data_IF_231617810582
#
_entry.id   IF_231617810582
#
_cell.length_a   1.000
_cell.length_b   1.000
_cell.length_c   1.000
_cell.angle_alpha   90.00
_cell.angle_beta   90.00
_cell.angle_gamma   90.00
#
_symmetry.space_group_name_H-M   'P 1'
#
loop_
_entity.id
_entity.type
_entity.pdbx_description
1 polymer ?
#
# COMPACT_ATOMS: atom_id res chain seq x y z
N UNK A 1 -21.62 -7.36 -0.31
CA UNK A 1 -20.59 -6.43 0.14
C UNK A 1 -18.56 -6.99 0.40
N UNK A 2 -18.05 -5.99 -0.42
CA UNK A 2 -16.74 -6.29 -0.57
C UNK A 2 -16.03 -6.41 0.98
N UNK A 3 -15.01 -7.45 0.78
CA UNK A 3 -13.79 -7.45 1.86
C UNK A 3 -13.57 -6.02 2.27
N UNK A 4 -14.05 -5.34 4.05
CA UNK A 4 -13.13 -4.55 4.11
C UNK A 4 -12.06 -4.94 4.31
N UNK A 5 -11.21 -4.22 3.73
CA UNK A 5 -9.66 -4.39 3.89
C UNK A 5 -8.68 -3.01 4.18
N UNK A 6 -8.29 -2.75 5.72
CA UNK A 6 -8.11 -1.71 5.96
C UNK A 6 -6.50 -2.22 6.25
N UNK A 7 -5.23 -1.19 5.70
CA UNK A 7 -3.97 -1.91 5.69
C UNK A 7 -3.30 -0.13 6.23
N UNK A 8 -2.24 -0.76 7.17
CA UNK A 8 -1.25 0.22 7.42
C UNK A 8 -0.03 -0.31 7.37
N UNK A 9 0.58 0.85 7.56
CA UNK A 9 2.11 0.72 6.14
C UNK A 9 3.40 0.79 7.33
N UNK A 10 4.78 0.64 7.31
CA UNK A 10 5.80 1.60 7.70
C UNK A 10 7.08 1.06 7.09
N UNK A 11 7.36 2.12 7.15
CA UNK A 11 9.10 1.90 6.22
C UNK A 11 9.97 2.49 7.26
N UNK A 12 10.52 1.78 7.55
CA UNK A 12 11.89 1.69 8.64
C UNK A 12 13.02 1.83 8.30
N UNK A 13 14.02 2.76 8.56
CA UNK A 13 15.49 2.57 8.21
C UNK A 13 16.11 1.61 8.95
N UNK A 14 17.04 0.62 8.41
CA UNK A 14 17.50 -0.18 9.03
C UNK A 14 19.46 0.18 9.28
N UNK A 15 18.99 1.17 10.33
CA UNK A 15 20.43 2.02 10.80
C UNK A 15 20.31 3.19 10.65
N UNK A 16 21.32 3.94 11.24
CA UNK A 16 21.12 5.65 11.92
C UNK A 16 21.01 5.88 10.23
N UNK A 17 19.85 7.46 10.70
CA UNK A 17 19.11 7.39 9.51
C UNK A 17 18.54 9.22 9.96
N UNK A 18 19.47 10.78 9.60
CA UNK A 18 18.53 11.68 9.95
C UNK A 18 17.21 11.83 9.63
N UNK A 19 16.59 12.16 10.04
CA UNK A 19 14.55 12.63 9.72
C UNK A 19 14.49 13.28 8.55
N UNK A 20 15.66 14.31 8.46
CA UNK A 20 15.53 15.63 7.10
C UNK A 20 16.03 14.28 6.17
N UNK A 21 16.89 13.63 6.20
CA UNK A 21 17.37 12.75 4.88
C UNK A 21 15.93 11.95 4.46
N UNK A 22 15.58 11.15 5.45
CA UNK A 22 14.23 10.24 5.08
C UNK A 22 13.08 11.40 4.91
N UNK A 23 12.84 12.27 5.11
CA UNK A 23 11.87 13.08 4.83
C UNK A 23 12.32 14.09 2.98
N UNK A 24 13.32 14.76 2.91
CA UNK A 24 14.02 14.93 1.39
C UNK A 24 13.87 13.83 0.62
N UNK A 25 13.82 12.30 0.80
CA UNK A 25 14.00 11.15 0.06
C UNK A 25 12.26 10.84 -0.07
N UNK A 26 11.73 10.63 0.70
CA UNK A 26 10.37 10.75 0.51
C UNK A 26 9.56 11.55 -0.31
N UNK A 27 9.98 12.99 0.13
CA UNK A 27 9.19 14.20 -0.69
C UNK A 27 9.14 14.31 -1.93
N UNK A 28 10.66 13.36 -2.61
CA UNK A 28 11.00 13.69 -3.82
C UNK A 28 10.40 12.58 -4.54
N UNK A 29 10.35 11.49 -3.83
CA UNK A 29 9.67 10.02 -4.09
C UNK A 29 8.16 10.73 -4.49
N UNK A 30 7.55 11.29 -3.56
CA UNK A 30 6.34 11.53 -4.23
C UNK A 30 6.07 12.44 -5.02
N UNK A 31 6.90 13.46 -5.43
CA UNK A 31 6.46 14.08 -6.40
C UNK A 31 6.57 13.12 -7.55
N UNK A 32 8.01 12.16 -7.85
CA UNK A 32 7.86 11.53 -8.52
C UNK A 32 7.04 10.31 -9.00
N UNK A 33 6.13 10.36 -7.83
CA UNK A 33 4.87 9.41 -8.31
C UNK A 33 3.55 10.67 -8.52
N UNK A 34 3.60 11.53 -8.44
CA UNK A 34 2.92 12.89 -9.52
C UNK A 34 2.04 12.70 -8.05
N UNK A 35 2.47 13.21 -6.51
CA UNK A 35 1.61 13.52 -5.40
C UNK A 35 1.87 15.23 -5.01
N UNK A 36 0.83 15.93 -4.62
CA UNK A 36 1.47 17.24 -4.59
C UNK A 36 1.05 17.44 -2.70
N UNK A 37 1.93 18.00 -2.01
CA UNK A 37 1.65 18.09 -0.63
C UNK A 37 0.89 19.27 -0.77
N UNK A 38 -0.53 19.14 0.20
CA UNK A 38 -1.59 19.57 0.49
C UNK A 38 -1.70 20.26 2.10
N UNK A 39 -0.89 19.82 3.08
CA UNK A 39 -0.63 20.08 4.50
C UNK A 39 0.83 19.40 5.37
N UNK A 40 1.17 20.01 5.92
CA UNK A 40 2.35 20.12 7.01
C UNK A 40 2.23 20.67 8.09
N UNK A 41 2.24 19.69 9.52
CA UNK A 41 2.52 20.00 10.93
C UNK A 41 2.44 19.14 11.53
N UNK A 42 2.02 19.56 12.94
CA UNK A 42 2.87 18.35 13.65
C UNK A 42 1.31 17.52 14.76
N UNK A 43 0.20 18.60 14.16
CA UNK A 43 -1.22 17.77 13.98
C UNK A 43 -2.05 17.59 13.34
N UNK A 44 -3.33 16.74 13.52
CA UNK A 44 -4.15 16.39 12.00
C UNK A 44 -4.84 18.21 11.54
N UNK A 45 -5.15 17.85 10.05
CA UNK A 45 -5.52 18.91 9.84
C UNK A 45 -7.05 19.00 10.26
N UNK A 46 -7.69 20.06 10.61
CA UNK A 46 -9.29 20.13 10.62
C UNK A 46 -9.73 19.48 9.51
N UNK A 47 -11.09 18.54 10.25
CA UNK A 47 -11.88 18.15 9.26
C UNK A 47 -12.46 19.30 8.14
N UNK A 48 -12.38 18.46 6.79
CA UNK A 48 -12.93 19.25 5.52
C UNK A 48 -13.98 18.69 5.32
N UNK A 49 -15.28 19.86 5.36
CA UNK A 49 -16.21 18.90 4.11
C UNK A 49 -16.25 19.68 2.64
N UNK A 50 -16.31 19.15 1.55
CA UNK A 50 -16.06 17.20 1.54
C UNK A 50 -14.54 16.80 2.12
N UNK A 51 -14.88 15.26 2.48
CA UNK A 51 -13.80 15.13 2.99
C UNK A 51 -12.69 14.67 2.04
N UNK A 52 -11.32 15.40 2.30
CA UNK A 52 -10.00 15.69 1.56
C UNK A 52 -9.96 13.77 1.66
N UNK A 53 -9.55 13.32 -0.04
CA UNK A 53 -8.76 12.43 -0.09
C UNK A 53 -7.36 12.61 -0.10
N UNK A 54 -6.81 13.34 0.72
CA UNK A 54 -5.74 13.22 0.94
C UNK A 54 -4.99 12.27 2.07
N UNK A 55 -3.58 11.77 1.70
CA UNK A 55 -3.37 11.05 2.53
C UNK A 55 -1.91 11.09 3.37
N UNK A 56 -2.21 10.43 4.73
CA UNK A 56 -1.57 11.11 5.47
C UNK A 56 -0.02 10.05 5.80
N UNK A 57 0.75 11.13 5.91
CA UNK A 57 2.34 10.04 6.36
C UNK A 57 2.96 10.64 7.41
N UNK A 58 2.94 9.96 8.13
CA UNK A 58 3.41 10.21 9.88
C UNK A 58 5.14 9.58 9.63
N UNK A 59 5.72 10.96 9.68
CA UNK A 59 7.65 10.88 10.07
C UNK A 59 7.78 10.30 11.54
N UNK A 60 8.48 9.40 11.72
CA UNK A 60 8.52 9.00 13.20
C UNK A 60 9.87 8.77 13.53
N UNK A 61 10.60 9.03 14.48
CA UNK A 61 12.16 8.88 14.85
C UNK A 61 12.19 8.04 16.34
N UNK A 62 12.76 7.39 16.42
CA UNK A 62 13.51 6.33 17.54
C UNK A 62 14.30 7.18 18.61
N UNK A 63 14.78 7.09 19.45
CA UNK A 63 15.50 7.49 20.42
C UNK A 63 17.16 6.83 20.26
N UNK A 64 17.15 5.79 19.30
CA UNK A 64 18.16 5.20 18.72
C UNK A 64 18.73 5.60 17.09
N UNK A 65 18.31 6.31 16.82
CA UNK A 65 18.54 7.40 15.78
C UNK A 65 17.77 6.71 14.97
N UNK A 66 17.25 5.70 14.84
CA UNK A 66 16.25 4.98 13.49
C UNK A 66 15.01 6.37 12.99
N UNK A 67 14.76 6.49 11.88
CA UNK A 67 13.64 7.21 10.99
C UNK A 67 12.58 5.82 10.37
N UNK A 68 11.32 6.82 10.30
CA UNK A 68 10.42 5.56 9.76
C UNK A 68 9.26 6.96 9.08
N UNK A 69 8.72 6.23 8.03
CA UNK A 69 7.62 6.85 7.28
C UNK A 69 6.40 5.66 7.99
N UNK A 70 5.07 6.40 8.11
CA UNK A 70 4.19 5.63 8.51
C UNK A 70 2.82 6.36 7.47
N UNK A 71 2.35 5.14 6.85
CA UNK A 71 1.20 5.35 5.51
C UNK A 71 0.45 4.56 6.39
N UNK A 72 -1.07 5.35 5.76
CA UNK A 72 -2.78 4.54 5.98
C UNK A 72 -3.08 4.19 4.68
N UNK A 73 -2.24 3.79 3.34
CA UNK A 73 -2.35 3.43 2.19
C UNK A 73 -1.54 2.53 1.73
N UNK A 74 -1.57 1.18 1.33
CA UNK A 74 -1.01 0.22 1.37
C UNK A 74 -0.61 0.08 -0.70
N UNK A 75 -1.77 0.97 -1.59
CA UNK A 75 -1.37 1.19 -3.17
C UNK A 75 -0.10 1.36 -3.54
N UNK A 76 0.64 2.07 -2.68
CA UNK A 76 1.83 2.79 -2.94
C UNK A 76 3.08 2.82 -2.50
N UNK A 77 2.73 2.71 -1.22
CA UNK A 77 3.95 2.24 -0.50
C UNK A 77 5.11 1.08 -0.21
N UNK A 78 5.36 -0.15 -1.23
CA UNK A 78 6.13 -0.44 -2.19
C UNK A 78 6.90 0.30 -2.92
N UNK A 79 6.24 0.76 -3.92
CA UNK A 79 6.95 1.89 -4.52
C UNK A 79 7.91 2.66 -3.78
N UNK A 80 6.80 3.77 -2.77
CA UNK A 80 7.63 4.62 -1.95
C UNK A 80 8.98 4.07 -1.25
N UNK A 81 8.83 2.73 -0.82
CA UNK A 81 9.64 1.91 0.48
C UNK A 81 11.29 1.87 -0.57
N UNK A 82 10.57 1.17 -1.95
CA UNK A 82 11.73 1.10 -3.22
C UNK A 82 12.48 2.07 -3.58
N UNK A 83 11.99 3.28 -3.45
CA UNK A 83 12.69 4.84 -4.14
C UNK A 83 13.48 5.17 -3.24
N UNK A 84 12.85 5.16 -1.88
CA UNK A 84 13.06 5.49 -1.01
C UNK A 84 14.55 5.20 -0.47
N UNK A 85 14.23 3.34 -0.36
CA UNK A 85 15.92 2.70 -0.11
C UNK A 85 16.58 2.91 -0.98
N UNK A 86 16.31 3.43 -2.51
CA UNK A 86 17.37 3.83 -3.85
C UNK A 86 18.07 5.03 -3.50
N UNK A 87 17.53 6.32 -2.30
CA UNK A 87 17.81 7.44 -1.97
C UNK A 87 18.66 7.43 -1.28
N UNK A 88 18.51 6.61 0.13
CA UNK A 88 19.01 6.89 1.45
C UNK A 88 19.91 5.56 1.35
N UNK A 89 20.83 5.78 1.67
CA UNK A 89 22.19 4.80 1.66
C UNK A 89 21.93 3.79 2.95
N UNK A 90 21.22 3.86 3.41
CA UNK A 90 20.16 2.64 4.43
C UNK A 90 19.58 1.48 3.85
N UNK A 91 19.77 0.34 3.98
CA UNK A 91 18.68 -0.97 3.67
C UNK A 91 17.30 0.23 4.66
N UNK A 92 15.78 -0.34 4.37
CA UNK A 92 14.89 0.29 4.69
C UNK A 92 13.86 -1.42 4.80
N UNK A 93 13.32 -1.18 5.72
CA UNK A 93 12.31 -2.51 5.78
C UNK A 93 10.56 -2.07 5.85
N UNK A 94 10.37 -2.62 4.74
CA UNK A 94 8.84 -2.16 4.49
C UNK A 94 8.09 -3.35 5.65
N UNK A 95 7.13 -2.76 6.49
CA UNK A 95 6.00 -3.53 7.30
C UNK A 95 4.96 -3.14 6.65
N UNK A 96 3.89 -4.30 6.05
CA UNK A 96 2.29 -3.96 5.70
C UNK A 96 1.44 -4.76 6.37
N UNK A 97 1.02 -3.95 7.14
CA UNK A 97 -0.21 -4.92 7.82
C UNK A 97 -2.02 -4.74 6.57
N UNK A 98 -2.07 -6.05 6.86
CA UNK A 98 -3.73 -5.97 6.43
C UNK A 98 -4.34 -6.81 7.04
N UNK A 99 -5.63 -5.88 7.58
CA UNK A 99 -6.61 -6.56 8.00
C UNK A 99 -7.58 -6.76 7.09
N UNK A 100 -8.40 -8.23 7.40
CA UNK A 100 -9.44 -8.41 6.79
C UNK A 100 -11.16 -9.30 8.09
N UNK A 101 -11.59 -9.18 7.59
CA UNK A 101 -12.90 -9.54 8.25
C UNK A 101 -13.47 -10.72 7.47
N UNK A 102 -12.41 -12.32 7.84
CA UNK A 102 -12.98 -13.63 7.55
C UNK A 102 -14.06 -13.84 7.57
N UNK A 103 -14.91 -14.37 7.22
CA UNK A 103 -15.77 -15.43 7.40
C UNK A 103 -17.22 -14.80 8.01
N UNK A 104 -16.89 -12.90 8.28
CA UNK A 104 -18.14 -12.41 9.01
C UNK A 104 -17.76 -12.76 10.84
N UNK A 105 -17.14 -13.35 11.05
CA UNK A 105 -16.77 -14.04 12.47
C UNK A 105 -15.25 -13.67 13.04
N UNK A 106 -14.38 -13.20 12.26
CA UNK A 106 -13.22 -12.92 12.60
C UNK A 106 -12.49 -11.83 12.09
N UNK A 107 -11.52 -11.25 12.72
CA UNK A 107 -10.47 -10.02 12.47
C UNK A 107 -9.35 -11.01 12.45
N UNK A 108 -8.80 -10.82 11.17
CA UNK A 108 -7.23 -11.76 10.63
C UNK A 108 -6.67 -10.79 10.23
N UNK A 109 -5.39 -10.24 11.15
CA UNK A 109 -4.37 -9.05 10.49
C UNK A 109 -3.51 -9.66 10.15
N UNK A 110 -2.82 -9.70 8.97
CA UNK A 110 -1.27 -10.50 8.66
C UNK A 110 -0.48 -9.38 8.42
N UNK A 111 0.66 -9.04 8.95
CA UNK A 111 2.09 -8.68 8.50
C UNK A 111 2.89 -8.61 8.09
N UNK A 112 3.36 -8.26 6.64
CA UNK A 112 4.48 -9.09 5.77
C UNK A 112 5.62 -7.90 5.96
N UNK A 113 6.65 -8.11 5.92
CA UNK A 113 7.96 -7.63 5.97
C UNK A 113 8.97 -7.81 5.18
N UNK A 114 9.07 -6.69 4.32
CA UNK A 114 9.90 -6.58 2.87
C UNK A 114 10.98 -6.14 3.22
N UNK A 115 12.16 -6.21 2.68
CA UNK A 115 13.58 -5.69 2.94
C UNK A 115 14.03 -5.36 2.17
N UNK A 116 14.44 -3.61 1.48
CA UNK A 116 14.54 -3.22 0.42
C UNK A 116 16.18 -2.53 0.78
N UNK A 117 16.95 -3.06 -0.40
CA UNK A 117 18.49 -2.81 -0.57
C UNK A 117 18.67 -2.13 -1.67
N UNK A 118 19.25 -1.24 -2.06
CA UNK A 118 19.62 -0.79 -3.41
C UNK A 118 19.70 -1.64 -4.51
N UNK A 119 18.27 -1.96 -5.35
CA UNK A 119 17.88 -2.79 -6.45
C UNK A 119 17.69 -4.25 -5.61
N UNK A 120 17.58 -4.83 -4.94
CA UNK A 120 17.09 -5.92 -4.15
C UNK A 120 15.79 -6.29 -3.27
N UNK A 121 14.90 -6.72 -3.74
CA UNK A 121 13.64 -6.82 -2.43
C UNK A 121 13.72 -8.13 -2.38
N UNK A 122 13.61 -8.66 -0.62
CA UNK A 122 13.85 -9.79 -0.02
C UNK A 122 12.72 -9.75 0.76
N UNK A 123 11.80 -10.87 0.96
CA UNK A 123 10.70 -11.05 2.20
C UNK A 123 11.25 -11.85 2.90
N UNK A 124 11.07 -11.01 4.22
CA UNK A 124 11.55 -11.70 5.28
C UNK A 124 11.15 -12.65 5.89
N UNK A 125 11.30 -13.41 6.37
CA UNK A 125 9.84 -14.57 7.10
C UNK A 125 9.77 -14.13 8.56
N UNK A 126 8.78 -13.25 8.71
CA UNK A 126 7.62 -13.28 9.62
C UNK A 126 6.45 -12.79 8.95
N UNK A 127 5.48 -14.00 9.10
CA UNK A 127 4.03 -13.54 9.07
C UNK A 127 3.56 -13.53 10.32
N UNK A 128 3.58 -12.24 10.69
CA UNK A 128 2.69 -12.70 12.06
C UNK A 128 1.17 -12.28 11.37
N UNK A 129 0.69 -13.46 12.04
CA UNK A 129 -1.07 -13.84 11.82
C UNK A 129 -1.68 -13.22 13.34
N UNK A 130 -2.56 -12.33 13.31
CA UNK A 130 -3.37 -12.11 14.77
C UNK A 130 -4.82 -12.72 14.31
N UNK A 131 -5.42 -13.83 14.60
CA UNK A 131 -6.43 -14.08 14.25
C UNK A 131 -7.27 -13.65 16.00
N UNK A 132 -8.81 -12.43 15.59
CA UNK A 132 -9.29 -12.11 16.90
C UNK A 132 -10.75 -13.14 16.28
N UNK A 133 -11.43 -13.71 17.34
CA UNK A 133 -13.11 -14.14 17.01
C UNK A 133 -13.96 -13.16 17.85
N UNK A 134 -15.09 -12.63 16.83
CA UNK A 134 -15.90 -11.74 17.27
C UNK A 134 -17.25 -12.88 17.67
N UNK A 135 -17.59 -12.20 19.02
CA UNK A 135 -18.84 -13.13 19.47
C UNK A 135 -19.92 -12.78 18.59
N UNK A 136 -21.03 -13.73 18.43
CA UNK A 136 -22.08 -12.99 17.53
C UNK A 136 -22.94 -11.71 18.40
N UNK A 137 -22.72 -11.11 19.37
CA UNK A 137 -23.39 -10.23 19.65
C UNK A 137 -22.24 -8.90 19.39
N UNK A 138 -21.25 -8.91 19.34
CA UNK A 138 -20.25 -8.09 19.11
C UNK A 138 -19.78 -8.03 17.77
N UNK A 139 -20.32 -8.50 16.77
CA UNK A 139 -21.05 -8.74 15.13
C UNK A 139 -22.12 -8.18 14.79
N UNK A 140 -23.22 -8.23 15.59
CA UNK A 140 -24.20 -7.46 15.55
C UNK A 140 -24.04 -6.28 15.59
N UNK A 141 -23.62 -5.79 16.78
CA UNK A 141 -23.25 -4.25 16.80
C UNK A 141 -22.58 -3.90 16.05
N UNK A 142 -21.15 -4.48 15.67
CA UNK A 142 -20.08 -3.88 14.22
C UNK A 142 -20.81 -3.39 13.25
N UNK A 143 -22.18 -4.43 13.02
CA UNK A 143 -22.76 -4.50 11.28
C UNK A 143 -23.39 -3.19 11.12
N UNK A 144 -23.89 -2.88 12.54
CA UNK A 144 -25.00 -1.63 12.98
C UNK A 144 -23.49 -0.25 12.94
N UNK A 145 -22.50 -0.28 13.55
CA UNK A 145 -21.15 0.94 13.40
C UNK A 145 -19.95 0.48 12.41
N UNK A 146 -20.03 1.24 11.08
CA UNK A 146 -19.15 0.68 10.29
C UNK A 146 -17.89 1.16 10.88
N UNK A 147 -17.64 2.33 11.72
CA UNK A 147 -16.87 3.18 11.92
C UNK A 147 -16.23 2.24 13.48
N UNK A 148 -17.04 1.98 13.88
CA UNK A 148 -16.36 0.92 15.23
C UNK A 148 -15.72 -0.55 14.46
N UNK A 149 -15.92 -0.79 13.59
CA UNK A 149 -15.60 -2.34 12.87
C UNK A 149 -13.70 -1.73 12.66
N UNK A 150 -13.94 -0.43 11.81
CA UNK A 150 -12.80 0.21 11.03
C UNK A 150 -12.02 0.46 11.97
N UNK A 151 -12.17 1.17 13.64
CA UNK A 151 -11.34 1.48 14.35
C UNK A 151 -10.66 0.14 15.21
N UNK A 152 -11.56 -0.83 15.38
CA UNK A 152 -10.67 -2.10 15.47
C UNK A 152 -9.56 -3.18 14.66
N UNK A 153 -9.88 -2.71 13.44
CA UNK A 153 -9.10 -3.35 12.75
C UNK A 153 -8.00 -2.69 12.61
N UNK A 154 -7.61 -0.92 13.01
CA UNK A 154 -6.79 0.05 12.72
C UNK A 154 -5.89 -0.25 14.00
N UNK A 155 -6.87 -0.61 14.92
CA UNK A 155 -5.87 -0.65 16.44
C UNK A 155 -5.44 -2.05 16.16
N UNK A 156 -5.83 -3.12 15.70
CA UNK A 156 -4.66 -4.33 15.32
C UNK A 156 -3.68 -4.52 14.60
N UNK A 157 -4.58 -3.95 13.22
CA UNK A 157 -3.65 -2.97 12.66
C UNK A 157 -2.11 -2.40 13.68
N UNK A 158 -2.40 -1.44 13.74
CA UNK A 158 -1.51 -0.57 14.26
C UNK A 158 -0.60 -1.42 15.99
N UNK A 159 -1.39 -2.31 16.66
CA UNK A 159 -0.42 -3.13 17.06
C UNK A 159 -0.12 -4.10 16.61
N UNK A 160 0.41 -4.92 15.90
CA UNK A 160 0.62 -5.96 15.16
C UNK A 160 1.93 -5.29 14.58
N UNK A 161 1.87 -3.87 13.52
CA UNK A 161 2.71 -2.88 13.45
C UNK A 161 4.20 -2.49 14.41
N UNK A 162 3.15 -2.29 15.75
CA UNK A 162 4.18 -1.88 16.78
C UNK A 162 4.87 -3.32 16.95
N UNK A 163 4.41 -3.96 17.15
CA UNK A 163 5.39 -5.37 17.38
C UNK A 163 6.54 -5.67 16.83
N UNK A 164 6.35 -5.79 15.48
CA UNK A 164 7.08 -6.20 14.41
C UNK A 164 8.30 -5.39 14.09
N UNK A 165 7.59 -3.96 14.30
CA UNK A 165 8.39 -2.86 14.19
C UNK A 165 9.67 -2.44 15.22
N UNK A 166 10.58 -1.47 14.49
CA UNK A 166 11.23 -0.84 16.02
C UNK A 166 10.62 -0.44 16.87
N UNK A 167 11.22 -0.76 18.06
CA UNK A 167 10.88 -0.11 18.85
C UNK A 167 10.82 1.00 19.29
N UNK A 168 10.10 2.57 20.34
CA UNK A 168 10.43 3.59 20.44
C UNK A 168 10.39 4.26 19.39
N UNK A 169 9.38 4.35 18.38
CA UNK A 169 9.46 5.32 17.58
C UNK A 169 7.94 6.45 17.85
N UNK A 170 8.23 7.53 17.94
CA UNK A 170 7.86 8.61 17.73
C UNK A 170 7.14 10.12 16.81
N UNK A 171 6.04 10.19 16.66
CA UNK A 171 5.81 11.02 15.60
C UNK A 171 6.16 12.39 15.75
N UNK A 172 7.08 12.96 14.88
CA UNK A 172 7.70 14.14 14.75
C UNK A 172 6.68 14.85 13.89
N UNK A 173 6.51 14.63 12.71
CA UNK A 173 5.77 15.56 11.29
C UNK A 173 4.88 14.55 11.00
N UNK A 174 3.61 15.50 10.59
CA UNK A 174 2.28 15.11 9.91
C UNK A 174 2.37 15.88 8.72
N UNK A 175 2.72 14.87 7.34
CA UNK A 175 2.35 15.53 6.29
C UNK A 175 1.15 15.02 5.27
N UNK A 176 0.48 15.37 4.46
CA UNK A 176 -0.57 14.65 3.52
C UNK A 176 -0.20 15.22 2.33
N UNK A 177 -0.22 14.69 1.80
CA UNK A 177 0.17 14.38 0.17
C UNK A 177 -1.70 13.68 -0.43
N UNK A 178 -2.06 14.44 -1.99
CA UNK A 178 -2.87 14.05 -2.83
C UNK A 178 -2.11 13.99 -3.70
N UNK A 179 -2.59 12.66 -4.33
CA UNK A 179 -2.34 12.35 -6.19
C UNK A 179 -2.67 13.47 -7.17
N UNK A 180 -2.20 13.95 -7.90
CA UNK A 180 -2.67 15.03 -8.79
C UNK A 180 -3.03 14.35 -9.89
N UNK A 181 -2.71 12.94 -10.29
CA UNK A 181 -2.76 12.50 -11.57
C UNK A 181 -4.23 12.29 -11.67
N UNK A 182 -5.01 12.40 -12.43
CA UNK A 182 -6.49 12.15 -12.93
C UNK A 182 -6.96 10.46 -12.96
N UNK A 183 -7.56 9.88 -12.32
CA UNK A 183 -8.42 8.89 -12.57
C UNK A 183 -8.91 8.64 -13.93
N UNK A 184 -7.89 7.40 -14.12
CA UNK A 184 -7.91 6.83 -15.59
C UNK A 184 -9.71 6.88 -16.27
N UNK A 185 -10.74 7.64 -16.26
CA UNK A 185 -11.63 7.03 -17.09
C UNK A 185 -12.08 6.00 -17.84
N UNK A 186 -11.82 5.00 -17.57
CA UNK A 186 -12.30 3.80 -18.33
C UNK A 186 -13.72 3.78 -19.00
N UNK A 187 -14.02 3.53 -20.26
CA UNK A 187 -15.25 2.66 -20.67
C UNK A 187 -15.86 1.67 -19.81
N UNK A 188 -15.43 0.62 -19.52
CA UNK A 188 -15.48 -0.84 -18.98
C UNK A 188 -15.29 -0.66 -17.26
N UNK A 189 -16.17 -0.40 -16.53
CA UNK A 189 -16.40 -0.92 -14.96
C UNK A 189 -15.32 -1.74 -14.45
N UNK A 190 -15.00 -3.03 -15.51
CA UNK A 190 -14.86 -3.84 -15.49
C UNK A 190 -13.14 -3.52 -15.43
N UNK A 191 -12.12 -2.85 -16.40
CA UNK A 191 -11.20 -2.03 -16.14
C UNK A 191 -11.13 -1.62 -14.71
N UNK A 192 -11.65 -0.71 -14.29
CA UNK A 192 -11.52 0.12 -13.75
C UNK A 192 -10.67 -0.69 -12.34
N UNK A 193 -11.42 -2.40 -12.21
CA UNK A 193 -11.37 -3.40 -10.99
C UNK A 193 -9.96 -3.53 -11.53
N UNK A 194 -9.69 -3.90 -12.78
CA UNK A 194 -8.25 -4.57 -12.94
C UNK A 194 -7.30 -3.35 -13.12
N UNK A 195 -7.43 -2.53 -13.33
CA UNK A 195 -6.75 -1.32 -12.67
C UNK A 195 -6.59 -0.84 -11.16
N UNK A 196 -7.05 -1.34 -10.57
CA UNK A 196 -7.11 -1.48 -9.17
C UNK A 196 -6.47 -2.50 -8.09
N UNK A 197 -6.41 -3.58 -9.35
CA UNK A 197 -5.69 -4.42 -8.89
C UNK A 197 -4.37 -4.61 -9.55
N UNK A 198 -3.94 -3.68 -10.72
CA UNK A 198 -3.01 -4.09 -10.79
C UNK A 198 -2.02 -2.65 -9.57
N UNK A 199 -2.51 -1.68 -9.60
CA UNK A 199 -1.90 -0.76 -8.46
C UNK A 199 -1.69 -1.53 -7.03
N UNK A 200 -2.37 -2.69 -7.02
CA UNK A 200 -1.66 -3.13 -5.52
C UNK A 200 -1.16 -5.14 -6.13
N UNK A 201 -1.08 -4.78 -6.93
CA UNK A 201 -0.22 -6.06 -7.41
C UNK A 201 1.03 -5.56 -7.55
N UNK A 202 2.05 -7.13 -6.95
CA UNK A 202 3.54 -7.06 -6.81
C UNK A 202 4.18 -7.25 -7.86
N UNK A 203 3.18 -7.92 -9.09
CA UNK A 203 3.83 -8.35 -10.67
C UNK A 203 2.79 -8.41 -11.08
N UNK A 204 2.76 -7.76 -12.42
CA UNK A 204 1.52 -8.25 -13.63
C UNK A 204 2.55 -8.44 -15.25
N UNK A 205 1.64 -9.26 -15.98
CA UNK A 205 2.16 -9.07 -17.55
C UNK A 205 1.28 -9.59 -18.37
N UNK A 206 1.18 -8.95 -19.17
CA UNK A 206 -0.13 -9.30 -20.21
C UNK A 206 0.86 -9.98 -20.92
N UNK A 207 0.10 -11.20 -21.75
CA UNK A 207 0.44 -12.25 -22.52
C UNK A 207 -0.62 -12.60 -23.51
N UNK A 208 -0.31 -13.56 -24.45
CA UNK A 208 -1.38 -13.99 -25.17
C UNK A 208 -1.90 -15.22 -25.06
N UNK A 209 -3.13 -15.57 -24.76
CA UNK A 209 -4.05 -16.97 -24.58
C UNK A 209 -3.09 -17.75 -25.75
N UNK A 210 -2.64 -18.34 -26.10
CA UNK A 210 -2.14 -19.21 -27.28
C UNK A 210 -3.45 -19.83 -28.24
N UNK A 211 -4.63 -20.50 -27.03
CA UNK A 211 -5.82 -21.03 -28.19
C UNK A 211 -7.06 -20.46 -28.73
N UNK A 212 -7.05 -19.15 -27.67
CA UNK A 212 -8.17 -18.23 -28.06
C UNK A 212 -7.84 -16.98 -28.60
N UNK A 213 -6.37 -16.80 -29.07
CA UNK A 213 -5.49 -15.75 -29.39
C UNK A 213 -5.77 -14.24 -28.71
N UNK A 214 -6.58 -14.11 -27.50
CA UNK A 214 -7.23 -13.54 -26.38
C UNK A 214 -6.08 -12.71 -25.87
N UNK A 215 -6.21 -11.32 -25.27
CA UNK A 215 -5.24 -11.15 -24.54
C UNK A 215 -5.65 -11.46 -23.03
N UNK A 216 -4.39 -11.98 -22.42
CA UNK A 216 -4.42 -11.61 -21.00
C UNK A 216 -3.48 -11.35 -20.00
N UNK A 217 -4.14 -10.14 -18.79
CA UNK A 217 -3.35 -9.88 -18.15
C UNK A 217 -3.23 -10.65 -16.95
N UNK A 218 -2.27 -11.30 -16.52
CA UNK A 218 -1.58 -12.03 -15.19
C UNK A 218 -1.65 -11.01 -14.50
N UNK A 219 -1.92 -11.61 -12.99
CA UNK A 219 -1.46 -10.66 -11.81
C UNK A 219 -0.38 -11.52 -10.78
N UNK A 220 0.14 -10.82 -9.98
CA UNK A 220 0.68 -11.80 -8.76
C UNK A 220 -0.13 -10.70 -7.97
N UNK A 221 -0.83 -10.97 -7.42
CA UNK A 221 -1.19 -10.21 -5.71
C UNK A 221 -0.32 -10.57 -4.28
N UNK A 222 -0.55 -9.62 -3.86
CA UNK A 222 0.06 -9.68 -2.16
C UNK A 222 -0.20 -11.03 -1.51
N UNK A 223 0.79 -11.70 -1.29
CA UNK A 223 0.57 -13.21 -0.72
C UNK A 223 0.50 -14.11 -1.94
N UNK A 224 1.28 -13.80 -3.15
CA UNK A 224 1.28 -15.10 -3.48
C UNK A 224 -0.44 -15.58 -4.71
N UNK A 225 -1.05 -14.42 -4.63
CA UNK A 225 -2.34 -15.69 -5.54
C UNK A 225 -2.21 -14.65 -6.41
N UNK A 226 -2.76 -15.76 -7.34
CA UNK A 226 -2.55 -15.17 -8.75
C UNK A 226 -3.96 -15.01 -9.31
N UNK A 227 -4.29 -13.63 -10.23
CA UNK A 227 -5.42 -13.69 -10.89
C UNK A 227 -5.07 -13.38 -12.33
N UNK A 228 -6.56 -13.71 -13.09
CA UNK A 228 -6.25 -13.35 -14.59
C UNK A 228 -7.23 -12.89 -15.25
N UNK A 229 -7.08 -11.75 -16.03
CA UNK A 229 -8.12 -11.15 -16.83
C UNK A 229 -8.14 -11.29 -18.37
N UNK A 230 -9.33 -11.53 -18.92
CA UNK A 230 -9.56 -11.68 -20.37
C UNK A 230 -9.61 -10.63 -21.12
N UNK A 231 -8.40 -9.49 -22.06
CA UNK A 231 -9.30 -8.46 -22.38
C UNK A 231 -9.29 -8.54 -23.99
N UNK A 232 -10.40 -7.79 -24.78
CA UNK A 232 -10.23 -7.58 -26.23
C UNK A 232 -9.21 -6.51 -26.06
N UNK A 233 -9.22 -6.60 -27.72
CA UNK A 233 -7.75 -5.50 -28.14
C UNK A 233 -8.17 -4.40 -27.81
N UNK A 234 -9.28 -3.88 -27.60
CA UNK A 234 -9.56 -1.93 -27.56
C UNK A 234 -10.00 -2.00 -25.69
N UNK A 235 -9.57 -2.96 -24.95
CA UNK A 235 -10.01 -3.06 -23.58
C UNK A 235 -8.44 -2.96 -23.59
N UNK A 236 -7.21 -3.63 -24.15
CA UNK A 236 -5.87 -3.55 -23.59
C UNK A 236 -5.28 -2.38 -23.72
N UNK A 237 -5.84 -1.60 -25.21
CA UNK A 237 -5.26 -0.15 -25.57
C UNK A 237 -5.64 0.87 -24.31
N UNK A 238 -6.90 0.55 -24.34
CA UNK A 238 -7.32 1.34 -23.01
C UNK A 238 -6.26 1.27 -21.81
N UNK A 239 -6.29 0.15 -21.57
CA UNK A 239 -5.52 -0.16 -20.31
C UNK A 239 -3.75 0.21 -20.27
N UNK A 240 -3.34 -0.25 -21.35
CA UNK A 240 -1.88 0.44 -21.94
C UNK A 240 -1.54 2.12 -21.81
N UNK A 241 -2.95 2.96 -22.18
CA UNK A 241 -3.20 4.13 -22.31
C UNK A 241 -3.00 4.49 -20.87
N UNK A 242 -3.60 4.04 -19.97
CA UNK A 242 -3.89 4.65 -18.59
C UNK A 242 -2.15 3.86 -17.92
N UNK A 243 -1.93 2.80 -18.05
CA UNK A 243 -0.27 2.57 -17.35
C UNK A 243 0.64 3.67 -18.43
N UNK A 244 0.55 3.97 -19.35
CA UNK A 244 1.44 4.85 -20.06
C UNK A 244 1.67 6.30 -19.34
N UNK A 245 0.82 6.61 -18.77
CA UNK A 245 1.00 7.87 -17.68
C UNK A 245 1.18 7.79 -16.09
N UNK A 246 1.41 6.44 -15.95
CA UNK A 246 1.81 5.70 -14.70
C UNK A 246 3.36 4.85 -14.65
N UNK A 247 4.45 5.43 -14.77
CA UNK A 247 5.61 4.97 -14.89
C UNK A 247 6.05 3.93 -13.73
N UNK A 248 5.07 4.11 -12.72
CA UNK A 248 5.64 3.44 -11.36
C UNK A 248 4.69 1.90 -11.61
N UNK A 249 3.97 1.83 -12.35
CA UNK A 249 3.53 0.83 -12.51
C UNK A 249 3.82 -0.28 -13.69
N UNK A 250 4.63 0.36 -14.76
CA UNK A 250 5.43 -0.07 -15.65
C UNK A 250 6.58 -0.72 -15.02
N UNK A 251 7.09 -0.69 -13.89
CA UNK A 251 8.07 -0.72 -13.11
C UNK A 251 7.48 -2.06 -12.25
N UNK A 252 6.47 -2.61 -12.30
CA UNK A 252 5.97 -3.86 -12.16
C UNK A 252 5.60 -4.92 -12.44
N UNK A 253 5.14 -4.49 -14.24
CA UNK A 253 5.51 -5.20 -15.65
C UNK A 253 6.35 -6.56 -15.31
N UNK A 254 6.20 -7.51 -15.13
CA UNK A 254 7.56 -8.35 -15.46
C UNK A 254 7.15 -8.89 -16.91
N UNK A 255 8.69 -8.40 -17.58
CA UNK A 255 8.79 -9.10 -18.70
C UNK A 255 8.58 -10.23 -18.29
N UNK A 256 7.78 -11.39 -19.52
CA UNK A 256 7.58 -12.63 -19.77
C UNK A 256 9.08 -13.30 -19.94
N UNK A 257 9.36 -13.76 -18.69
CA UNK A 257 10.37 -14.82 -18.37
C UNK A 257 10.13 -15.63 -19.68
N UNK A 258 11.30 -15.57 -20.43
CA UNK A 258 11.16 -16.34 -21.87
C UNK A 258 11.38 -18.10 -20.94
#
# INVERSE_FOLDING_TARGET
>A
MAALTLGTSVIETRGPCKLPKLEAAMEKALTELGWERTYEGKDPPPPVDPPDTATQFNLLASEDGAAAIQVNDDRMVRDLARIVSERIDVPVVLLMTSGSLFGRRSVEVVCRKLEYRAGEVSEMPVMAAHTRDVTDVEHNELRQADNALRSRIDNANESLLRAEGTVGFKAKKLIRYKRVLKEFKFSNPRLTRLMAQIETCEAFNVDVDKPTGQQVVKLVLPGGAKSMSFLKAEELAELEKALSTRPELERRRATASK
#
